data_IF_689657671164
#
_entry.id   IF_689657671164
#
_cell.length_a   1.000
_cell.length_b   1.000
_cell.length_c   1.000
_cell.angle_alpha   90.00
_cell.angle_beta   90.00
_cell.angle_gamma   90.00
#
_symmetry.space_group_name_H-M   'P 1'
#
loop_
_entity.id
_entity.type
_entity.pdbx_description
1 polymer ?
#
# COMPACT_ATOMS: atom_id res chain seq x y z
N UNK A 1 -3.18 20.92 -6.50
CA UNK A 1 -2.06 19.96 -5.83
C UNK A 1 -2.25 18.46 -6.62
N UNK A 2 -1.15 17.71 -6.62
CA UNK A 2 -1.17 16.59 -7.96
C UNK A 2 -1.27 14.97 -7.00
N UNK A 3 -1.72 14.53 -6.80
CA UNK A 3 -1.63 12.91 -6.32
C UNK A 3 -1.40 11.98 -7.45
N UNK A 4 -0.42 11.15 -7.30
CA UNK A 4 -0.30 10.31 -7.40
C UNK A 4 0.08 8.99 -7.00
N UNK A 5 -0.57 7.97 -7.64
CA UNK A 5 -0.73 6.60 -6.67
C UNK A 5 -0.26 5.52 -7.45
N UNK A 6 0.08 4.44 -7.06
CA UNK A 6 -0.34 2.49 -7.95
C UNK A 6 -1.10 2.43 -8.26
N UNK A 7 -1.05 1.61 -9.54
CA UNK A 7 -2.03 1.48 -10.63
C UNK A 7 -2.02 -0.31 -9.60
N UNK A 8 -2.88 -0.50 -8.37
CA UNK A 8 -2.56 -2.11 -8.32
C UNK A 8 -2.23 -3.26 -9.26
N UNK A 9 -2.97 -3.13 -10.50
CA UNK A 9 -2.95 -4.21 -11.47
C UNK A 9 -1.23 -3.93 -12.32
N UNK A 10 -1.41 -3.03 -11.87
CA UNK A 10 0.17 -2.80 -12.68
C UNK A 10 1.57 -2.57 -11.98
N UNK A 11 1.80 -3.27 -10.74
CA UNK A 11 2.24 -3.43 -9.89
C UNK A 11 2.76 -4.34 -8.67
N UNK A 12 3.84 -5.02 -8.43
CA UNK A 12 3.89 -6.26 -7.71
C UNK A 12 2.85 -6.56 -6.53
N UNK A 13 1.88 -5.15 -5.71
CA UNK A 13 0.52 -5.83 -5.06
C UNK A 13 -0.43 -6.40 -6.14
N UNK A 14 -0.32 -6.46 -7.47
CA UNK A 14 -1.76 -6.94 -8.14
C UNK A 14 -2.37 -8.22 -7.63
N UNK A 15 -1.53 -9.17 -7.14
CA UNK A 15 -2.44 -10.35 -6.21
C UNK A 15 -3.18 -9.96 -4.52
N UNK A 16 -2.73 -8.99 -4.64
CA UNK A 16 -3.43 -8.28 -2.87
C UNK A 16 -4.52 -8.24 -2.73
N UNK A 17 -5.32 -8.44 -2.44
CA UNK A 17 -6.76 -7.60 -2.28
C UNK A 17 -6.99 -6.20 -2.14
N UNK A 18 -7.95 -5.43 -2.53
CA UNK A 18 -7.87 -3.96 -2.26
C UNK A 18 -8.05 -3.93 -0.40
N UNK A 19 -7.38 -3.25 0.04
CA UNK A 19 -7.36 -2.56 1.65
C UNK A 19 -8.89 -2.02 1.65
N UNK A 20 -9.56 -2.60 2.72
CA UNK A 20 -10.79 -1.54 3.02
C UNK A 20 -10.51 -0.18 3.44
N UNK A 21 -11.50 0.95 3.05
CA UNK A 21 -11.87 2.00 3.31
C UNK A 21 -11.89 2.20 5.13
N UNK A 22 -12.83 1.27 5.63
CA UNK A 22 -12.94 1.01 7.17
C UNK A 22 -11.31 0.76 7.84
N UNK A 23 -10.46 0.01 7.30
CA UNK A 23 -9.41 -0.41 7.70
C UNK A 23 -8.27 0.87 7.92
N UNK A 24 -8.13 1.38 6.63
CA UNK A 24 -7.48 2.56 6.49
C UNK A 24 -7.64 3.72 7.50
N UNK A 25 -8.99 3.71 7.69
CA UNK A 25 -9.20 4.94 8.56
C UNK A 25 -9.45 4.47 10.31
N UNK A 26 -9.28 3.25 10.37
CA UNK A 26 -8.83 2.15 11.88
C UNK A 26 -7.37 2.81 11.97
N UNK A 27 -6.88 2.73 11.07
CA UNK A 27 -5.25 2.77 11.11
C UNK A 27 -4.82 4.14 11.07
N UNK A 28 -5.17 4.71 10.70
CA UNK A 28 -5.03 6.87 10.65
C UNK A 28 -5.90 7.01 12.47
N UNK A 29 -6.76 6.49 12.39
CA UNK A 29 -7.39 6.56 13.53
C UNK A 29 -6.32 6.37 15.39
N UNK A 30 -5.72 5.15 14.88
CA UNK A 30 -4.78 4.40 16.40
C UNK A 30 -3.21 5.16 16.26
N UNK A 31 -3.31 5.95 14.99
CA UNK A 31 -1.93 6.36 14.45
C UNK A 31 -0.92 5.18 14.28
N UNK A 32 -1.50 4.44 13.71
CA UNK A 32 -0.14 2.86 13.30
C UNK A 32 0.58 3.81 12.05
N UNK A 33 1.72 3.20 12.53
CA UNK A 33 2.80 3.97 11.72
C UNK A 33 3.79 2.80 11.12
N UNK A 34 4.91 2.75 10.48
CA UNK A 34 5.95 1.77 9.75
C UNK A 34 6.13 0.62 10.42
N UNK A 35 5.96 0.72 11.93
CA UNK A 35 6.49 -0.51 12.56
C UNK A 35 5.59 -1.58 12.86
N UNK A 36 4.28 -0.99 11.99
CA UNK A 36 3.35 -2.28 11.87
C UNK A 36 3.86 -3.11 10.90
N UNK A 37 3.83 -4.65 11.20
CA UNK A 37 3.68 -5.73 10.35
C UNK A 37 2.76 -6.46 10.11
N UNK A 38 1.66 -6.15 10.43
CA UNK A 38 0.34 -6.94 10.74
C UNK A 38 0.07 -7.09 9.12
N UNK A 39 1.03 -6.51 8.29
CA UNK A 39 0.70 -7.15 6.60
C UNK A 39 1.42 -7.72 6.17
N UNK A 40 2.53 -7.98 6.48
CA UNK A 40 4.12 -8.15 6.33
C UNK A 40 3.94 -9.91 5.79
N UNK A 41 3.14 -10.94 6.73
CA UNK A 41 2.82 -12.29 6.09
C UNK A 41 2.31 -11.77 5.04
N UNK A 42 1.10 -11.48 4.50
CA UNK A 42 0.26 -11.10 3.18
C UNK A 42 1.03 -10.72 1.89
N UNK A 43 1.71 -9.67 2.30
CA UNK A 43 2.71 -9.29 1.63
C UNK A 43 3.62 -10.19 0.62
N UNK A 44 4.56 -10.99 2.17
CA UNK A 44 5.50 -12.03 1.35
C UNK A 44 4.59 -12.81 0.20
N UNK A 45 3.45 -13.41 0.89
CA UNK A 45 3.02 -14.68 -0.12
C UNK A 45 2.39 -14.06 -0.94
N UNK A 46 2.16 -12.79 -1.58
CA UNK A 46 1.23 -12.15 -2.97
C UNK A 46 2.57 -11.20 -3.23
N UNK A 47 3.41 -10.96 -2.74
CA UNK A 47 4.26 -10.22 -3.96
C UNK A 47 4.72 -10.68 -4.93
N UNK A 48 4.52 -10.21 -6.09
CA UNK A 48 4.95 -10.62 -7.61
C UNK A 48 6.43 -10.22 -7.50
N UNK A 49 7.63 -10.98 -7.08
CA UNK A 49 9.31 -10.34 -7.37
C UNK A 49 9.55 -10.10 -8.83
N UNK A 50 8.31 -10.76 -9.58
CA UNK A 50 9.12 -10.94 -11.44
C UNK A 50 8.47 -9.27 -11.70
N UNK A 51 7.85 -8.40 -11.18
CA UNK A 51 7.43 -7.24 -11.34
C UNK A 51 7.95 -6.43 -9.92
N UNK A 52 9.12 -6.46 -9.50
CA UNK A 52 9.64 -6.12 -8.84
C UNK A 52 11.46 -6.27 -9.02
N UNK A 53 11.98 -5.80 -9.93
CA UNK A 53 12.90 -6.09 -10.11
C UNK A 53 14.24 -5.34 -8.89
N UNK A 54 13.98 -4.59 -8.11
CA UNK A 54 14.39 -4.06 -7.05
C UNK A 54 14.49 -4.65 -5.21
N UNK A 55 13.26 -6.00 -5.87
CA UNK A 55 13.58 -6.53 -4.28
C UNK A 55 14.62 -7.41 -4.44
N UNK A 56 15.91 -7.42 -5.07
CA UNK A 56 16.51 -8.79 -4.81
C UNK A 56 15.88 -10.35 -4.78
N UNK A 57 16.31 -10.97 -4.69
CA UNK A 57 15.51 -12.51 -3.90
C UNK A 57 14.40 -12.23 -2.77
N UNK A 58 13.61 -12.91 -2.77
CA UNK A 58 12.36 -12.77 -1.85
C UNK A 58 13.21 -12.90 -0.70
N UNK A 59 14.29 -14.10 -0.05
CA UNK A 59 14.63 -13.75 1.16
C UNK A 59 15.64 -12.36 1.64
N UNK A 60 16.25 -11.67 0.49
CA UNK A 60 16.45 -10.19 1.16
C UNK A 60 15.21 -8.99 0.67
N UNK A 61 13.70 -9.21 0.24
CA UNK A 61 12.65 -8.48 0.17
C UNK A 61 12.48 -8.85 1.75
N UNK A 62 12.25 -10.28 2.22
CA UNK A 62 12.21 -10.56 3.67
C UNK A 62 12.97 -9.71 4.79
N UNK A 63 13.92 -10.22 4.70
CA UNK A 63 14.55 -9.01 5.39
C UNK A 63 15.28 -7.69 5.93
N UNK A 64 14.79 -7.19 4.39
CA UNK A 64 14.31 -5.32 3.97
C UNK A 64 13.09 -5.11 5.20
N UNK A 65 11.64 -5.76 4.52
CA UNK A 65 10.79 -5.56 5.23
C UNK A 65 10.19 -6.11 6.23
N UNK A 66 11.35 -6.72 7.50
CA UNK A 66 11.23 -6.92 8.76
C UNK A 66 11.61 -5.22 9.46
N UNK A 67 12.74 -4.49 8.82
CA UNK A 67 13.38 -2.99 8.97
C UNK A 67 11.95 -2.16 8.57
N UNK A 68 11.04 -1.98 8.19
CA UNK A 68 10.07 -1.73 7.19
C UNK A 68 10.20 0.36 7.73
N UNK A 69 10.32 0.37 8.93
CA UNK A 69 10.39 1.65 9.72
C UNK A 69 11.61 2.27 9.31
N UNK A 70 12.90 1.44 8.74
CA UNK A 70 13.29 2.50 8.81
C UNK A 70 13.46 2.27 7.00
N UNK A 71 13.04 1.81 6.32
CA UNK A 71 13.10 1.51 4.82
C UNK A 71 12.01 1.89 4.04
N UNK A 72 10.81 1.28 4.98
CA UNK A 72 9.51 2.07 3.97
C UNK A 72 9.26 1.26 2.96
N UNK A 73 9.43 -0.33 2.77
CA UNK A 73 9.66 -1.14 1.90
C UNK A 73 8.23 -1.88 1.71
N UNK A 74 7.31 -2.49 2.76
CA UNK A 74 6.42 -2.49 2.42
C UNK A 74 4.74 -1.36 2.10
N UNK A 75 3.93 -1.57 1.57
CA UNK A 75 3.06 -0.95 0.86
C UNK A 75 1.92 -1.43 2.43
N UNK A 76 1.15 -1.00 3.04
CA UNK A 76 0.27 -1.14 3.96
C UNK A 76 -0.78 -1.48 3.46
N UNK A 77 -1.30 -0.67 2.45
CA UNK A 77 -2.51 -0.07 2.45
C UNK A 77 -2.33 -0.18 0.29
N UNK A 78 -3.52 -1.53 -0.10
CA UNK A 78 -3.80 -0.95 -1.38
C UNK A 78 -4.88 -0.62 -1.92
N UNK A 79 -4.69 0.21 -2.93
CA UNK A 79 -6.11 1.32 -3.03
C UNK A 79 -6.88 0.86 -4.51
N UNK A 80 -7.61 1.30 -4.62
CA UNK A 80 -8.30 1.45 -6.12
C UNK A 80 -8.53 2.69 -6.52
N UNK A 81 -8.42 3.21 -7.69
CA UNK A 81 -9.26 4.47 -8.34
C UNK A 81 -10.51 4.63 -7.53
N UNK A 82 -11.35 3.49 -7.00
CA UNK A 82 -12.86 3.51 -6.49
C UNK A 82 -12.15 4.26 -4.61
N UNK A 83 -11.59 3.53 -4.42
CA UNK A 83 -11.30 3.89 -2.81
C UNK A 83 -10.01 5.27 -2.36
N UNK A 84 -9.56 4.96 -3.60
CA UNK A 84 -8.84 6.89 -3.85
C UNK A 84 -10.14 7.87 -3.98
N UNK A 85 -10.56 7.92 -4.78
CA UNK A 85 -11.98 8.84 -5.26
C UNK A 85 -12.40 9.19 -3.97
N UNK A 86 -12.99 7.93 -2.96
CA UNK A 86 -13.57 8.07 -1.77
C UNK A 86 -12.72 9.13 -0.68
N UNK A 87 -11.88 8.21 -0.80
CA UNK A 87 -10.97 8.89 0.51
C UNK A 87 -10.66 10.54 -0.10
N UNK A 88 -10.35 11.10 -1.02
CA UNK A 88 -10.39 12.40 -1.28
C UNK A 88 -11.55 12.80 -1.07
N UNK A 89 -12.79 12.28 -1.95
CA UNK A 89 -14.13 13.34 -1.95
C UNK A 89 -15.18 13.15 -0.51
N UNK A 90 -15.01 12.18 0.02
CA UNK A 90 -15.22 11.89 1.69
C UNK A 90 -14.79 12.61 2.46
N UNK A 91 -13.74 11.89 2.82
CA UNK A 91 -13.03 12.55 3.51
C UNK A 91 -11.93 13.67 3.71
N UNK A 92 -11.54 13.71 2.96
CA UNK A 92 -10.92 14.68 2.72
C UNK A 92 -11.48 16.17 2.37
N UNK A 93 -12.76 16.28 1.66
CA UNK A 93 -13.62 17.19 0.55
C UNK A 93 -12.99 17.93 -0.06
N UNK A 94 -12.14 17.13 -1.04
CA UNK A 94 -11.34 17.76 -2.02
C UNK A 94 -12.60 17.25 -3.53
N UNK A 95 -12.28 18.38 -4.57
CA UNK A 95 -12.83 18.44 -5.53
C UNK A 95 -11.55 17.51 -6.73
N UNK A 96 -12.18 16.70 -7.44
CA UNK A 96 -11.10 16.25 -8.43
C UNK A 96 -11.59 16.67 -9.62
N UNK A 97 -10.44 17.22 -10.28
CA UNK A 97 -10.15 17.14 -11.78
C UNK A 97 -9.44 16.72 -12.37
N UNK A 98 -10.12 16.19 -13.51
CA UNK A 98 -9.65 15.32 -14.52
C UNK A 98 -8.99 16.31 -15.54
N UNK A 99 -7.82 16.30 -15.88
CA UNK A 99 -7.07 16.91 -16.82
C UNK A 99 -6.40 15.87 -18.17
#
# INVERSE_FOLDING_TARGET
MVIVFPNKDLTFDHRRPPTSIKHIVDDFKNDVDEKDLSHLIEVIKLHDIALDPHAGTLRDFVIRSLENYKYRCLHHHVLTLSSLTKILTVFLKMEIIFA
#
